data_IF_006462094013
#
_entry.id   IF_006462094013
#
_cell.length_a   1.000
_cell.length_b   1.000
_cell.length_c   1.000
_cell.angle_alpha   90.00
_cell.angle_beta   90.00
_cell.angle_gamma   90.00
#
_symmetry.space_group_name_H-M   'P 1'
#
loop_
_entity.id
_entity.type
_entity.pdbx_description
1 polymer ?
#
# COMPACT_ATOMS: atom_id res chain seq x y z
N UNK A 1 2.58 9.19 1.01
CA UNK A 1 1.88 9.95 2.40
C UNK A 1 2.23 11.20 2.46
N UNK A 2 1.92 12.57 2.80
CA UNK A 2 3.10 14.01 2.80
C UNK A 2 3.03 14.31 4.30
N UNK A 3 3.69 15.25 4.45
CA UNK A 3 4.20 15.73 5.80
C UNK A 3 2.60 16.78 6.27
N UNK A 4 2.42 17.60 5.13
CA UNK A 4 1.25 18.25 4.79
C UNK A 4 0.42 18.36 3.85
N UNK A 5 -0.98 18.69 3.53
CA UNK A 5 -1.64 18.40 2.88
C UNK A 5 -1.95 19.51 1.64
N UNK A 6 -0.36 19.53 0.94
CA UNK A 6 -0.13 20.37 -0.22
C UNK A 6 0.75 19.62 -1.14
N UNK A 7 0.40 20.07 -3.14
CA UNK A 7 1.14 19.21 -3.52
C UNK A 7 2.54 19.24 -3.23
N UNK A 8 3.52 20.16 -2.97
CA UNK A 8 4.67 20.88 -2.77
C UNK A 8 5.03 19.94 -1.23
N UNK A 9 4.50 19.22 -0.88
CA UNK A 9 5.01 19.01 0.31
C UNK A 9 5.78 17.42 0.07
N UNK A 10 6.77 17.86 0.72
CA UNK A 10 7.59 16.33 0.79
C UNK A 10 6.67 15.38 1.07
N UNK A 11 7.52 14.25 0.50
CA UNK A 11 6.99 12.97 0.82
C UNK A 11 7.50 12.58 1.87
N UNK A 12 6.93 11.60 2.87
CA UNK A 12 7.49 10.91 4.32
C UNK A 12 7.56 9.67 4.14
N UNK A 13 6.61 8.83 3.30
CA UNK A 13 6.47 7.22 3.16
C UNK A 13 5.77 7.15 2.03
N UNK A 14 5.49 5.89 1.62
CA UNK A 14 4.62 5.87 0.61
C UNK A 14 3.69 4.13 0.98
N UNK A 15 2.25 4.56 0.78
CA UNK A 15 1.57 3.32 0.89
C UNK A 15 1.13 2.27 -0.08
N UNK A 16 1.13 1.10 -0.07
CA UNK A 16 0.79 0.11 -0.73
C UNK A 16 -0.35 -0.23 -1.01
N UNK A 17 -0.31 -0.79 -2.34
CA UNK A 17 -2.02 -1.68 -2.23
C UNK A 17 -2.20 -2.46 -1.41
N UNK A 18 -3.79 -2.21 -1.32
CA UNK A 18 -4.26 -2.78 -0.28
C UNK A 18 -3.95 -2.76 1.53
N UNK A 19 -3.06 -1.90 1.72
CA UNK A 19 -3.05 -1.19 2.79
C UNK A 19 -4.18 -0.36 3.54
N UNK A 20 -4.89 -0.57 5.05
CA UNK A 20 -5.80 -0.59 5.15
C UNK A 20 -5.49 0.71 6.40
N UNK A 21 -6.21 1.58 6.72
CA UNK A 21 -5.61 2.69 7.87
C UNK A 21 -7.30 3.48 8.20
N UNK A 22 -7.21 4.17 8.73
CA UNK A 22 -8.33 5.18 9.55
C UNK A 22 -7.98 6.88 9.08
N UNK A 23 -9.28 7.34 8.57
CA UNK A 23 -9.46 8.87 8.28
C UNK A 23 -9.27 9.45 9.68
N UNK A 24 -8.17 10.42 9.96
CA UNK A 24 -8.45 11.31 11.18
C UNK A 24 -9.02 13.08 11.07
N UNK A 25 -8.08 12.72 9.68
CA UNK A 25 -8.98 14.73 8.94
C UNK A 25 -8.81 14.59 7.90
N UNK A 26 -10.37 15.05 7.59
CA UNK A 26 -10.70 15.49 5.92
C UNK A 26 -10.52 17.05 6.03
N UNK A 27 -9.79 17.19 4.41
CA UNK A 27 -9.51 18.82 3.67
C UNK A 27 -10.01 18.35 2.21
N UNK A 28 -10.33 19.54 1.79
CA UNK A 28 -11.12 19.48 0.64
C UNK A 28 -10.43 18.34 -0.74
N UNK A 29 -8.94 18.05 -0.91
CA UNK A 29 -8.41 17.30 -1.71
C UNK A 29 -7.47 16.24 -0.92
N UNK A 30 -7.80 16.34 0.43
CA UNK A 30 -6.50 15.72 1.57
C UNK A 30 -7.11 15.11 2.38
N UNK A 31 -6.67 13.70 3.19
CA UNK A 31 -6.88 12.72 4.02
C UNK A 31 -5.81 12.81 4.84
N UNK A 32 -6.14 13.50 5.64
CA UNK A 32 -4.82 12.51 7.04
C UNK A 32 -5.32 11.19 7.82
N UNK A 33 -4.19 10.16 7.36
CA UNK A 33 -4.76 9.21 7.62
C UNK A 33 -3.74 8.64 8.65
N UNK A 34 -4.11 7.67 9.56
CA UNK A 34 -3.43 6.85 10.27
C UNK A 34 -3.39 5.41 10.35
N UNK A 35 -1.95 4.58 9.62
CA UNK A 35 -1.96 3.26 9.14
C UNK A 35 -2.23 2.26 10.52
N UNK A 36 -2.85 1.45 9.68
CA UNK A 36 -3.29 -0.01 10.99
C UNK A 36 -1.93 -0.58 11.42
N UNK A 37 -1.06 -0.72 10.24
CA UNK A 37 0.00 -1.43 11.47
C UNK A 37 1.44 -0.96 12.29
N UNK A 38 1.22 0.53 11.69
CA UNK A 38 2.76 1.22 12.73
C UNK A 38 1.90 2.64 13.41
N UNK A 39 0.97 2.67 13.33
CA UNK A 39 0.35 3.76 13.85
C UNK A 39 0.66 5.22 12.95
N UNK A 40 1.89 5.23 12.07
CA UNK A 40 2.08 6.67 11.31
C UNK A 40 1.03 7.16 10.74
N UNK A 41 1.14 8.62 10.83
CA UNK A 41 0.54 9.25 10.20
C UNK A 41 0.73 10.57 9.10
N UNK A 42 0.05 10.44 8.23
CA UNK A 42 0.34 11.52 6.59
C UNK A 42 -0.64 11.81 5.93
N UNK A 43 -0.87 12.60 5.17
CA UNK A 43 -1.58 13.20 4.09
C UNK A 43 -1.70 12.57 3.09
N UNK A 44 -2.51 12.02 2.45
CA UNK A 44 -2.96 11.37 0.89
C UNK A 44 -3.71 12.10 -0.12
N UNK A 45 -3.67 12.04 -1.50
CA UNK A 45 -5.16 12.48 -1.73
C UNK A 45 -5.96 11.76 -1.78
N UNK A 46 -7.20 12.47 -1.48
CA UNK A 46 -8.54 11.53 -1.74
C UNK A 46 -8.69 11.13 -2.86
N UNK A 47 -8.50 10.71 -4.03
CA UNK A 47 -8.29 10.13 -5.34
C UNK A 47 -7.57 9.04 -5.07
N UNK A 48 -6.78 8.58 -4.28
CA UNK A 48 -5.84 7.24 -3.95
C UNK A 48 -6.73 6.64 -3.20
N UNK A 49 -7.78 6.91 -2.91
CA UNK A 49 -8.08 5.90 -1.43
C UNK A 49 -9.55 5.47 -1.77
N UNK A 50 -9.84 3.95 -1.44
CA UNK A 50 -11.55 3.63 -1.35
C UNK A 50 -12.08 3.91 0.35
N UNK A 51 -13.19 4.52 0.55
CA UNK A 51 -13.21 4.10 1.51
C UNK A 51 -14.43 2.97 1.60
N UNK A 52 -14.49 2.37 2.86
CA UNK A 52 -14.92 1.13 3.30
C UNK A 52 -15.45 1.08 4.66
N UNK A 53 -16.47 0.77 4.85
CA UNK A 53 -17.12 0.65 5.82
C UNK A 53 -16.21 0.02 7.51
N UNK A 54 -16.90 0.40 8.87
CA UNK A 54 -15.88 0.00 9.81
C UNK A 54 -15.90 -1.96 9.65
N UNK A 55 -17.01 -2.43 9.76
CA UNK A 55 -16.64 -3.84 9.40
C UNK A 55 -15.87 -4.32 9.02
N UNK A 56 -15.99 -3.94 7.84
CA UNK A 56 -14.96 -4.14 6.44
C UNK A 56 -13.63 -4.08 7.35
N UNK A 57 -12.82 -2.64 7.42
CA UNK A 57 -11.78 -2.64 8.21
C UNK A 57 -11.57 -3.69 9.50
N UNK A 58 -12.68 -3.86 10.28
CA UNK A 58 -12.59 -5.25 11.00
C UNK A 58 -12.04 -6.55 10.97
N UNK A 59 -13.04 -7.03 9.75
CA UNK A 59 -12.66 -8.01 9.19
C UNK A 59 -11.24 -8.47 8.43
N UNK A 60 -10.82 -7.00 7.55
CA UNK A 60 -9.55 -6.94 6.98
C UNK A 60 -8.29 -7.51 8.49
N UNK A 61 -8.21 -6.29 9.44
CA UNK A 61 -7.73 -6.54 10.41
C UNK A 61 -7.59 -7.95 10.78
N UNK A 62 -8.66 -8.39 11.74
CA UNK A 62 -8.64 -10.21 11.75
C UNK A 62 -8.16 -11.37 10.76
N UNK A 63 -8.02 -10.64 9.73
CA UNK A 63 -7.97 -11.72 8.43
C UNK A 63 -6.32 -11.86 8.34
N UNK A 64 -6.42 -13.29 7.42
CA UNK A 64 -5.04 -13.49 6.84
C UNK A 64 -4.26 -12.84 6.13
N UNK A 65 -3.42 -12.19 6.21
CA UNK A 65 -2.61 -10.99 5.71
C UNK A 65 -1.62 -11.80 4.53
N UNK A 66 -2.21 -11.66 3.14
CA UNK A 66 -1.08 -12.12 1.98
C UNK A 66 -0.38 -10.87 1.49
N UNK A 67 0.92 -11.12 1.22
CA UNK A 67 1.43 -9.78 0.42
C UNK A 67 2.36 -10.79 -1.05
N UNK A 68 2.45 -9.36 -1.57
CA UNK A 68 3.01 -9.93 -3.35
C UNK A 68 4.14 -10.19 -2.83
N UNK A 69 4.94 -11.51 -3.40
CA UNK A 69 6.61 -11.85 -3.82
C UNK A 69 7.06 -11.67 -4.27
N UNK A 70 6.75 -11.18 -5.84
CA UNK A 70 7.42 -10.83 -7.37
C UNK A 70 7.67 -9.07 -6.71
N UNK A 71 8.80 -8.69 -7.19
CA UNK A 71 9.46 -7.20 -7.33
C UNK A 71 8.44 -6.44 -8.26
N UNK A 72 7.35 -7.05 -9.42
CA UNK A 72 6.55 -6.09 -10.00
C UNK A 72 5.44 -7.29 -10.22
N UNK A 73 4.70 -6.60 -9.91
CA UNK A 73 3.11 -7.55 -10.61
C UNK A 73 2.09 -6.79 -11.18
N UNK A 74 0.92 -7.42 -11.58
CA UNK A 74 -0.37 -6.86 -11.54
C UNK A 74 -1.73 -7.19 -10.84
N UNK A 75 -2.80 -6.43 -10.90
CA UNK A 75 -4.00 -6.14 -10.21
C UNK A 75 -4.87 -5.63 -11.50
N UNK A 76 -6.13 -6.71 -11.78
CA UNK A 76 -7.05 -6.17 -12.71
C UNK A 76 -8.60 -5.82 -11.29
N UNK A 77 -8.48 -4.67 -11.65
CA UNK A 77 -9.56 -3.76 -10.94
C UNK A 77 -10.76 -4.41 -11.56
N UNK A 78 -11.78 -4.37 -10.53
CA UNK A 78 -13.34 -4.08 -10.91
C UNK A 78 -13.88 -3.94 -12.66
N UNK A 79 -13.05 -2.83 -12.94
CA UNK A 79 -13.30 -1.83 -13.97
C UNK A 79 -12.73 -2.60 -15.29
N UNK A 80 -12.19 -3.61 -15.21
CA UNK A 80 -11.08 -4.29 -16.24
C UNK A 80 -9.69 -3.60 -16.07
N UNK A 81 -9.30 -2.49 -15.60
CA UNK A 81 -8.59 -1.55 -15.46
C UNK A 81 -6.68 -2.22 -15.01
N UNK A 82 -5.42 -2.14 -15.35
CA UNK A 82 -4.63 -2.65 -14.90
C UNK A 82 -3.72 -1.69 -14.03
N UNK A 83 -3.37 -2.35 -12.64
CA UNK A 83 -2.41 -1.73 -11.88
C UNK A 83 -1.38 -2.12 -11.25
N UNK A 84 -0.22 -1.86 -11.34
CA UNK A 84 1.03 -2.29 -10.89
C UNK A 84 1.59 -1.93 -10.00
N UNK A 85 1.64 -3.03 -8.88
CA UNK A 85 1.61 -3.18 -7.62
C UNK A 85 3.20 -3.95 -7.10
N UNK A 86 4.13 -3.62 -5.94
CA UNK A 86 5.12 -3.77 -6.10
C UNK A 86 5.41 -5.11 -4.51
N UNK A 87 6.05 -5.48 -4.48
CA UNK A 87 6.79 -6.88 -3.40
C UNK A 87 6.06 -6.18 -2.59
N UNK A 88 5.52 -6.68 -1.15
CA UNK A 88 4.95 -6.35 -0.07
C UNK A 88 3.98 -5.66 0.07
N UNK A 89 3.36 -5.49 -1.71
CA UNK A 89 1.44 -5.21 -1.76
C UNK A 89 0.84 -6.29 -0.71
N UNK A 90 -0.35 -5.80 0.23
CA UNK A 90 -1.08 -6.60 0.73
C UNK A 90 -2.15 -7.03 -0.31
N UNK A 91 -2.23 -8.30 -0.80
CA UNK A 91 -3.07 -9.03 -1.93
C UNK A 91 -4.11 -9.37 -1.62
N UNK A 92 -4.41 -9.53 -0.15
CA UNK A 92 -5.67 -10.23 0.44
C UNK A 92 -6.48 -9.45 0.51
N UNK A 93 -6.12 -7.90 0.25
CA UNK A 93 -7.33 -6.91 0.81
C UNK A 93 -7.95 -6.98 -0.96
N UNK A 94 -7.55 -7.53 -1.96
CA UNK A 94 -8.78 -7.64 -3.34
C UNK A 94 -10.00 -8.52 -2.61
N UNK A 95 -9.98 -8.97 -2.38
CA UNK A 95 -11.68 -9.52 -2.38
C UNK A 95 -12.52 -8.88 -1.55
N UNK A 96 -12.19 -7.42 -1.01
CA UNK A 96 -12.81 -6.64 -0.72
C UNK A 96 -12.96 -5.43 -1.59
N UNK A 97 -12.38 -5.38 -2.46
CA UNK A 97 -11.88 -3.85 -3.69
C UNK A 97 -12.90 -4.59 -4.48
N UNK A 98 -13.31 -5.82 -4.99
CA UNK A 98 -13.35 -6.70 -5.90
C UNK A 98 -12.77 -7.13 -7.52
N UNK A 99 -11.48 -6.96 -6.40
CA UNK A 99 -10.00 -6.84 -7.63
C UNK A 99 -9.62 -8.41 -7.57
N UNK A 100 -8.63 -8.71 -8.83
CA UNK A 100 -8.51 -9.55 -9.07
C UNK A 100 -6.82 -9.58 -9.55
N UNK A 101 -6.07 -11.46 -9.44
CA UNK A 101 -4.62 -10.78 -10.17
C UNK A 101 -4.47 -12.77 -10.09
N UNK A 102 -3.17 -12.51 -10.60
CA UNK A 102 -2.82 -13.63 -11.01
C UNK A 102 -0.93 -13.59 -10.34
N UNK A 103 -0.82 -13.78 -9.47
CA UNK A 103 0.37 -13.71 -8.68
C UNK A 103 0.94 -14.75 -7.75
N UNK A 104 2.41 -14.70 -6.96
CA UNK A 104 2.46 -15.25 -5.85
C UNK A 104 2.44 -14.99 -4.84
N UNK A 105 1.47 -15.19 -3.80
CA UNK A 105 1.52 -14.43 -2.48
C UNK A 105 1.78 -15.31 -1.40
N UNK A 106 2.20 -14.79 -0.47
CA UNK A 106 2.92 -15.05 0.86
C UNK A 106 2.29 -14.52 2.23
N UNK A 107 1.91 -15.43 3.23
CA UNK A 107 1.14 -15.07 4.56
C UNK A 107 2.33 -15.14 5.65
N UNK A 108 3.58 -15.01 5.11
CA UNK A 108 4.85 -15.41 6.14
C UNK A 108 6.08 -15.32 5.73
N UNK A 109 7.22 -15.27 6.48
CA UNK A 109 8.74 -15.33 5.36
C UNK A 109 9.48 -16.62 6.72
N UNK A 110 10.25 -17.58 5.99
CA UNK A 110 10.62 -18.62 5.99
C UNK A 110 12.22 -17.94 6.30
N UNK A 111 12.69 -18.34 7.17
CA UNK A 111 14.29 -17.51 7.62
C UNK A 111 15.43 -17.72 6.33
N UNK A 112 15.42 -18.65 5.43
CA UNK A 112 15.62 -19.07 4.41
C UNK A 112 15.55 -18.05 2.94
N UNK A 113 14.40 -17.34 3.13
CA UNK A 113 13.94 -16.48 2.21
C UNK A 113 14.22 -15.32 2.36
N UNK A 114 14.94 -14.63 3.51
CA UNK A 114 15.11 -13.19 3.50
C UNK A 114 15.98 -13.02 2.57
N UNK A 115 17.43 -14.22 2.81
CA UNK A 115 18.48 -13.36 1.60
C UNK A 115 17.87 -13.16 0.31
N UNK A 116 16.78 -14.17 -0.53
CA UNK A 116 16.61 -14.00 -1.83
C UNK A 116 15.51 -12.91 -1.92
N UNK A 117 14.85 -12.45 -0.91
CA UNK A 117 14.16 -11.63 -0.80
C UNK A 117 14.75 -10.23 -0.32
N UNK A 118 15.62 -10.10 0.15
CA UNK A 118 16.68 -8.99 0.08
C UNK A 118 17.83 -9.09 -1.34
N UNK A 119 17.65 -9.85 -1.85
CA UNK A 119 18.62 -9.34 -3.22
C UNK A 119 17.72 -9.12 -4.07
N UNK A 120 16.45 -9.48 -4.32
CA UNK A 120 15.02 -8.69 -5.10
C UNK A 120 15.20 -6.92 -5.01
N UNK A 121 15.56 -6.35 -3.95
CA UNK A 121 15.99 -5.34 -3.57
C UNK A 121 17.11 -4.45 -3.48
N UNK A 122 18.37 -5.28 -4.19
CA UNK A 122 20.15 -4.88 -4.11
C UNK A 122 19.78 -4.19 -5.26
N UNK A 123 20.41 -2.69 -5.14
CA UNK A 123 20.40 -1.54 -6.26
C UNK A 123 19.58 -1.01 -6.52
N UNK A 124 18.04 -1.27 -5.88
CA UNK A 124 17.00 -0.15 -5.62
C UNK A 124 17.42 0.91 -5.35
N UNK A 125 16.91 1.83 -6.50
CA UNK A 125 17.38 3.49 -6.31
C UNK A 125 16.78 4.21 -4.53
N UNK A 126 17.85 4.29 -4.18
CA UNK A 126 17.22 4.71 -2.96
C UNK A 126 16.58 6.17 -2.99
N UNK A 127 15.32 6.42 -2.09
CA UNK A 127 14.71 6.94 -2.05
C UNK A 127 14.59 7.91 -1.10
N UNK A 128 14.94 8.85 -0.83
CA UNK A 128 14.54 9.72 0.31
C UNK A 128 13.34 10.64 -0.34
N UNK A 129 12.11 10.27 0.63
CA UNK A 129 11.09 11.28 0.38
C UNK A 129 10.57 12.15 -0.82
N UNK A 130 10.78 11.41 -1.69
CA UNK A 130 10.55 11.72 -3.08
C UNK A 130 11.22 13.63 -3.87
N UNK A 131 12.08 13.17 -4.23
CA UNK A 131 12.90 14.55 -4.62
C UNK A 131 13.84 14.16 -5.17
N UNK A 132 12.92 13.46 -6.99
CA UNK A 132 14.05 13.37 -7.98
C UNK A 132 14.02 14.52 -8.56
N UNK A 133 15.00 15.57 -8.28
CA UNK A 133 14.83 17.00 -9.01
C UNK A 133 15.68 16.36 -10.44
N UNK A 134 15.05 16.95 -11.56
CA UNK A 134 16.18 17.07 -13.13
C UNK A 134 15.63 18.73 -13.38
#
# INVERSE_FOLDING_TARGET
MRLEAKDTSEMVSQVLYGEYFKIIEERKKWVKIRLAHDSYEGWIDIKQIIEIEAETYHEIDRSKHEYAKDLISHITHHNESLSTITIGAQVSTSKYLADSYQLESTSGSNKSDLINNALLLLNSPYLWGVEEHR
#
